data_IF_785369118650
#
_entry.id   IF_785369118650
#
_cell.length_a   1.000
_cell.length_b   1.000
_cell.length_c   1.000
_cell.angle_alpha   90.00
_cell.angle_beta   90.00
_cell.angle_gamma   90.00
#
_symmetry.space_group_name_H-M   'P 1'
#
loop_
_entity.id
_entity.type
_entity.pdbx_description
1 polymer ?
#
# COMPACT_ATOMS: atom_id res chain seq x y z
N UNK A 1 36.83 -69.81 -4.54
CA UNK A 1 37.66 -68.57 -4.17
C UNK A 1 37.48 -67.90 -5.22
N UNK A 2 37.32 -67.89 -6.57
CA UNK A 2 37.31 -66.39 -7.46
C UNK A 2 36.31 -65.63 -7.39
N UNK A 3 34.97 -66.34 -7.35
CA UNK A 3 33.50 -65.48 -7.19
C UNK A 3 33.71 -64.67 -6.01
N UNK A 4 33.81 -65.18 -4.93
CA UNK A 4 33.76 -64.42 -3.84
C UNK A 4 34.73 -63.27 -3.93
N UNK A 5 35.51 -62.90 -4.13
CA UNK A 5 36.61 -61.78 -4.47
C UNK A 5 36.24 -60.76 -5.86
N UNK A 6 35.66 -61.39 -6.50
CA UNK A 6 34.89 -60.66 -7.71
C UNK A 6 33.51 -59.84 -7.00
N UNK A 7 33.02 -60.37 -6.33
CA UNK A 7 31.54 -59.75 -5.33
C UNK A 7 32.20 -59.26 -4.43
N UNK A 8 33.40 -59.20 -4.01
CA UNK A 8 33.66 -58.29 -2.50
C UNK A 8 34.15 -57.22 -3.64
N UNK A 9 34.98 -57.13 -4.63
CA UNK A 9 35.63 -56.05 -5.48
C UNK A 9 34.63 -54.93 -5.76
N UNK A 10 33.07 -55.50 -6.36
CA UNK A 10 31.86 -55.17 -7.17
C UNK A 10 31.31 -54.14 -5.52
N UNK A 11 30.82 -54.68 -4.37
CA UNK A 11 30.61 -54.05 -3.45
C UNK A 11 31.40 -53.01 -2.96
N UNK A 12 32.86 -53.01 -2.82
CA UNK A 12 33.70 -52.07 -2.49
C UNK A 12 33.95 -50.66 -3.36
N UNK A 13 33.19 -50.89 -5.32
CA UNK A 13 33.40 -49.99 -6.36
C UNK A 13 31.96 -49.27 -5.66
N UNK A 14 30.92 -49.55 -5.40
CA UNK A 14 29.55 -49.52 -5.50
C UNK A 14 29.74 -48.46 -4.16
N UNK A 15 30.29 -48.88 -2.72
CA UNK A 15 30.80 -48.11 -2.08
C UNK A 15 31.52 -46.62 -1.85
N UNK A 16 32.75 -46.70 -2.67
CA UNK A 16 32.85 -45.64 -2.62
C UNK A 16 32.67 -44.59 -3.76
N UNK A 17 31.68 -44.93 -4.49
CA UNK A 17 30.33 -44.19 -5.51
C UNK A 17 29.97 -43.43 -4.61
N UNK A 18 29.17 -44.09 -3.65
CA UNK A 18 28.06 -43.04 -2.40
C UNK A 18 29.06 -42.32 -1.46
N UNK A 19 30.30 -42.47 -1.23
CA UNK A 19 30.79 -41.41 -0.55
C UNK A 19 31.45 -40.38 -1.46
N UNK A 20 31.05 -39.95 -2.25
CA UNK A 20 31.64 -38.89 -2.88
C UNK A 20 30.39 -37.73 -3.45
N UNK A 21 28.78 -38.26 -3.15
CA UNK A 21 27.67 -36.87 -2.91
C UNK A 21 27.43 -36.43 -1.94
N UNK A 22 28.61 -35.55 -1.48
CA UNK A 22 28.13 -34.29 -0.97
C UNK A 22 27.00 -33.39 -1.33
N UNK A 23 25.52 -34.07 -0.34
CA UNK A 23 24.74 -33.38 -0.40
C UNK A 23 24.83 -32.25 -0.30
N UNK A 24 25.43 -31.33 -0.75
CA UNK A 24 24.97 -29.66 -0.18
C UNK A 24 23.60 -29.47 -0.06
N UNK A 25 22.90 -29.95 0.81
CA UNK A 25 21.57 -29.46 1.65
C UNK A 25 22.01 -27.84 1.70
N UNK A 26 21.46 -27.45 0.90
CA UNK A 26 20.90 -25.95 0.45
C UNK A 26 19.93 -26.07 2.21
N UNK A 27 19.93 -25.18 3.37
CA UNK A 27 19.38 -24.78 4.04
C UNK A 27 18.83 -23.66 3.85
N UNK A 28 17.79 -24.13 3.09
CA UNK A 28 16.88 -22.87 3.03
C UNK A 28 16.49 -22.00 4.47
N UNK A 29 17.37 -20.87 4.25
CA UNK A 29 17.61 -20.29 5.65
C UNK A 29 16.08 -19.28 5.78
N UNK A 30 15.40 -19.89 6.70
CA UNK A 30 14.03 -19.84 7.49
C UNK A 30 14.34 -17.83 7.51
N UNK A 31 13.32 -17.25 6.74
CA UNK A 31 13.02 -16.13 6.97
C UNK A 31 13.13 -15.93 8.95
N UNK A 32 13.98 -15.06 9.42
CA UNK A 32 13.76 -14.39 10.67
C UNK A 32 12.26 -14.49 11.38
N UNK A 33 12.41 -14.91 12.12
CA UNK A 33 11.02 -14.51 13.51
C UNK A 33 10.60 -13.04 13.36
N UNK A 34 10.18 -12.77 13.75
CA UNK A 34 10.29 -10.84 14.61
C UNK A 34 10.73 -10.77 16.27
N UNK A 35 11.10 -12.30 16.73
CA UNK A 35 11.76 -12.25 18.38
C UNK A 35 13.08 -12.24 17.41
N UNK A 36 13.45 -13.12 16.53
CA UNK A 36 15.12 -13.39 16.17
C UNK A 36 15.37 -11.78 15.85
N UNK A 37 14.21 -11.09 15.35
CA UNK A 37 14.75 -9.59 14.72
C UNK A 37 15.09 -9.17 15.88
N UNK A 38 13.81 -8.27 16.96
CA UNK A 38 14.24 -8.20 17.91
C UNK A 38 15.77 -8.04 18.99
N UNK A 39 15.93 -10.00 18.95
CA UNK A 39 17.42 -10.13 19.68
C UNK A 39 18.32 -9.61 18.61
N UNK A 40 18.71 -9.69 17.46
CA UNK A 40 19.33 -9.26 16.55
C UNK A 40 19.57 -7.72 16.86
N UNK A 41 18.63 -6.92 17.19
CA UNK A 41 18.86 -5.55 17.24
C UNK A 41 19.01 -5.18 18.84
N UNK A 42 19.27 -5.91 19.29
CA UNK A 42 19.60 -5.83 21.04
C UNK A 42 18.37 -5.52 21.83
N UNK A 43 16.75 -5.50 21.28
CA UNK A 43 16.17 -5.86 22.25
C UNK A 43 15.95 -6.55 23.16
N UNK A 44 15.33 -5.93 24.31
CA UNK A 44 14.80 -7.17 25.34
C UNK A 44 13.79 -6.96 25.68
N UNK A 45 12.60 -7.72 25.08
CA UNK A 45 11.51 -7.91 25.42
C UNK A 45 10.69 -9.21 25.73
N UNK A 46 9.78 -9.35 26.47
CA UNK A 46 8.86 -10.20 26.32
C UNK A 46 8.29 -11.58 25.21
N UNK A 47 8.32 -12.57 24.99
CA UNK A 47 7.24 -13.40 24.08
C UNK A 47 5.61 -12.78 24.06
N UNK A 48 5.55 -12.57 25.30
CA UNK A 48 3.88 -11.61 25.43
C UNK A 48 3.82 -10.98 24.92
N UNK A 49 4.64 -10.01 24.22
CA UNK A 49 4.46 -8.02 24.05
C UNK A 49 4.58 -8.47 22.88
N UNK A 50 4.73 -10.07 21.90
CA UNK A 50 5.12 -10.02 20.37
C UNK A 50 3.84 -9.66 19.58
N UNK A 51 3.72 -9.25 18.46
CA UNK A 51 2.88 -8.20 17.77
C UNK A 51 2.22 -9.42 17.59
N UNK A 52 0.90 -9.16 16.51
CA UNK A 52 -0.11 -10.32 16.35
C UNK A 52 0.50 -9.93 14.40
N UNK A 53 0.96 -9.24 14.00
CA UNK A 53 0.83 -8.96 12.73
C UNK A 53 2.42 -7.86 12.20
N UNK A 54 3.21 -8.15 11.28
CA UNK A 54 3.71 -7.08 11.10
C UNK A 54 4.25 -7.18 9.89
N UNK A 55 4.78 -6.33 9.09
CA UNK A 55 5.00 -6.27 7.28
C UNK A 55 6.61 -4.78 7.61
N UNK A 56 6.91 -5.38 6.60
CA UNK A 56 7.88 -3.93 6.05
C UNK A 56 8.00 -4.05 4.79
N UNK A 57 7.82 -2.91 3.90
CA UNK A 57 7.82 -2.92 2.45
C UNK A 57 8.85 -1.38 2.03
N UNK A 58 9.14 -1.59 1.21
CA UNK A 58 9.99 -0.17 0.70
C UNK A 58 9.04 0.52 0.05
N UNK A 59 9.30 1.92 0.47
CA UNK A 59 8.20 3.25 -0.11
C UNK A 59 8.80 3.56 -1.26
N UNK A 60 9.67 2.84 -2.08
CA UNK A 60 10.16 3.45 -3.23
C UNK A 60 9.01 2.94 -4.52
N UNK A 61 9.58 1.65 -4.24
CA UNK A 61 8.80 0.51 -5.50
C UNK A 61 7.74 -0.09 -4.65
N UNK A 62 6.75 -0.19 -3.62
CA UNK A 62 6.09 -1.17 -2.87
C UNK A 62 6.49 -2.03 -2.91
N UNK A 63 7.79 -2.76 -3.26
CA UNK A 63 7.81 -3.95 -2.63
C UNK A 63 7.90 -4.72 -1.01
N UNK A 64 7.60 -5.88 -1.09
CA UNK A 64 7.50 -6.80 0.56
C UNK A 64 9.11 -7.02 0.71
N UNK A 65 9.20 -6.91 1.19
CA UNK A 65 10.30 -7.29 1.73
C UNK A 65 10.72 -8.12 3.03
N UNK A 66 9.63 -8.32 3.88
CA UNK A 66 9.45 -9.44 5.10
C UNK A 66 7.88 -8.77 5.72
N UNK A 67 8.00 -9.83 6.69
CA UNK A 67 6.56 -9.69 7.71
C UNK A 67 6.00 -11.00 8.29
N UNK A 68 5.55 -11.16 9.18
CA UNK A 68 5.00 -12.25 9.94
C UNK A 68 3.71 -11.94 10.32
N UNK A 69 3.07 -13.09 10.04
CA UNK A 69 1.24 -12.69 9.62
C UNK A 69 0.84 -11.37 8.82
N UNK A 70 1.09 -11.16 8.26
CA UNK A 70 0.85 -9.46 7.05
C UNK A 70 -0.86 -9.60 7.44
N UNK A 71 -1.17 -10.35 7.12
CA UNK A 71 -2.72 -10.51 6.14
C UNK A 71 -3.23 -11.06 7.38
N UNK A 72 -3.26 -11.12 9.06
CA UNK A 72 -4.20 -11.22 9.89
C UNK A 72 -5.36 -9.96 9.81
N UNK A 73 -6.18 -10.38 10.31
CA UNK A 73 -7.27 -8.65 10.42
C UNK A 73 -6.99 -8.59 12.01
N UNK A 74 -6.89 -7.21 12.06
CA UNK A 74 -6.56 -6.32 13.12
C UNK A 74 -7.42 -5.02 13.40
N UNK A 75 -7.89 -4.20 14.44
CA UNK A 75 -8.45 -3.21 14.86
C UNK A 75 -6.97 -2.10 14.73
N UNK A 76 -6.99 -1.53 13.84
CA UNK A 76 -5.76 -0.47 13.67
C UNK A 76 -5.75 0.51 14.43
N UNK A 77 -7.01 0.85 15.12
CA UNK A 77 -7.09 1.63 16.34
C UNK A 77 -7.07 3.22 15.32
N UNK A 78 -6.48 4.23 15.89
CA UNK A 78 -6.12 5.50 15.25
C UNK A 78 -5.21 5.45 14.04
N UNK A 79 -4.38 4.53 13.90
CA UNK A 79 -4.20 4.44 12.48
C UNK A 79 -5.23 4.46 11.20
N UNK A 80 -5.90 3.98 11.50
CA UNK A 80 -7.06 4.38 10.86
C UNK A 80 -7.25 5.68 10.17
N UNK A 81 -7.00 7.06 10.77
CA UNK A 81 -7.12 8.63 10.73
C UNK A 81 -6.07 8.25 9.44
N UNK A 82 -5.32 7.98 8.89
CA UNK A 82 -4.00 8.20 7.71
C UNK A 82 -4.81 7.85 6.29
N UNK A 83 -5.90 7.31 6.49
CA UNK A 83 -7.55 7.35 5.52
C UNK A 83 -7.70 8.62 5.56
N UNK A 84 -8.40 8.98 6.54
CA UNK A 84 -9.17 10.20 6.57
C UNK A 84 -8.16 11.14 5.83
N UNK A 85 -6.51 11.13 6.39
CA UNK A 85 -6.01 12.39 5.85
C UNK A 85 -5.64 12.01 4.90
N UNK A 86 -5.75 10.74 4.02
CA UNK A 86 -5.53 10.75 2.67
C UNK A 86 -6.31 10.84 1.69
N UNK A 87 -7.84 11.45 2.22
CA UNK A 87 -9.21 12.12 2.12
C UNK A 87 -9.01 13.36 1.71
N UNK A 88 -9.05 13.96 2.66
CA UNK A 88 -8.65 15.38 2.53
C UNK A 88 -6.98 15.65 1.89
N UNK A 89 -6.11 15.02 1.67
CA UNK A 89 -5.32 15.35 0.51
C UNK A 89 -5.83 15.42 -0.09
N UNK A 90 -6.72 14.53 -0.91
CA UNK A 90 -6.86 14.46 -2.30
C UNK A 90 -7.88 15.12 -2.29
N UNK A 91 -8.60 15.57 -1.45
CA UNK A 91 -9.76 16.80 -1.60
C UNK A 91 -8.64 18.20 -1.67
N UNK A 92 -8.00 18.51 -1.18
CA UNK A 92 -6.75 19.24 -1.38
C UNK A 92 -6.44 19.66 -2.69
N UNK A 93 -5.98 18.14 -3.28
CA UNK A 93 -5.07 18.38 -4.72
C UNK A 93 -6.30 18.32 -6.22
N UNK A 94 -7.81 18.02 -5.58
CA UNK A 94 -8.60 18.15 -6.50
C UNK A 94 -8.93 20.13 -6.29
N UNK A 95 -8.39 20.62 -5.57
CA UNK A 95 -8.84 22.27 -5.17
C UNK A 95 -10.26 22.47 -4.57
N UNK A 96 -10.93 21.26 -3.69
CA UNK A 96 -11.93 21.21 -2.98
C UNK A 96 -11.73 21.66 -1.63
N UNK A 97 -10.39 21.94 -1.01
CA UNK A 97 -9.83 22.13 -0.08
C UNK A 97 -8.86 22.95 0.14
N UNK A 98 -7.68 23.70 1.00
CA UNK A 98 -7.03 24.14 0.87
C UNK A 98 -6.47 24.55 2.39
N UNK A 99 -5.27 24.08 2.75
CA UNK A 99 -4.39 24.81 4.29
C UNK A 99 -4.96 25.24 4.80
N UNK A 100 -5.71 26.63 3.80
CA UNK A 100 -6.45 28.13 4.94
C UNK A 100 -7.76 27.70 4.90
N UNK A 101 -8.19 26.62 4.47
CA UNK A 101 -9.62 26.12 4.63
C UNK A 101 -9.98 26.23 6.10
N UNK A 102 -11.55 27.01 6.95
CA UNK A 102 -11.29 26.85 8.06
C UNK A 102 -12.93 26.12 7.83
N UNK A 103 -12.67 25.33 9.59
CA UNK A 103 -13.51 25.22 9.72
C UNK A 103 -14.42 26.19 11.11
N UNK A 104 -15.54 26.45 11.65
CA UNK A 104 -16.04 27.11 12.40
C UNK A 104 -16.31 25.84 13.59
N UNK A 105 -15.33 25.82 14.98
CA UNK A 105 -16.16 25.24 15.65
C UNK A 105 -17.11 24.93 16.28
N UNK A 106 -18.22 24.19 16.32
CA UNK A 106 -19.44 24.03 16.89
C UNK A 106 -19.48 23.49 18.33
N UNK A 107 -20.36 23.43 19.35
CA UNK A 107 -20.66 23.39 20.79
C UNK A 107 -20.37 21.79 20.92
N UNK A 108 -20.84 21.02 19.86
CA UNK A 108 -20.49 19.47 19.70
C UNK A 108 -18.95 19.12 19.27
N UNK A 109 -18.13 19.95 18.69
CA UNK A 109 -16.92 19.78 18.46
C UNK A 109 -16.32 19.98 19.87
N UNK A 110 -16.45 20.82 20.31
CA UNK A 110 -15.95 21.17 21.68
C UNK A 110 -16.22 20.14 22.82
N UNK A 111 -17.64 19.82 22.52
CA UNK A 111 -17.95 18.64 24.07
C UNK A 111 -17.34 17.48 23.73
N UNK A 112 -16.99 17.01 22.07
CA UNK A 112 -16.44 16.02 21.91
C UNK A 112 -14.96 16.03 22.47
N UNK A 113 -13.99 17.25 22.58
CA UNK A 113 -12.93 17.40 22.72
C UNK A 113 -12.50 16.92 24.04
N UNK A 114 -13.55 17.13 25.11
CA UNK A 114 -13.82 17.17 26.54
C UNK A 114 -14.32 15.56 26.57
N UNK A 115 -14.45 14.60 25.70
CA UNK A 115 -14.55 13.34 26.21
C UNK A 115 -13.16 12.88 26.79
N UNK A 116 -13.33 12.42 28.08
CA UNK A 116 -11.94 11.82 28.77
C UNK A 116 -11.29 10.36 28.02
N UNK A 117 -11.68 9.89 27.47
CA UNK A 117 -12.09 8.53 26.95
C UNK A 117 -11.25 8.49 25.50
N UNK A 118 -11.56 9.72 25.09
CA UNK A 118 -10.81 9.55 23.39
C UNK A 118 -9.58 10.51 23.97
N UNK A 119 -8.55 10.09 22.77
CA UNK A 119 -7.46 11.25 22.20
C UNK A 119 -7.53 12.07 21.88
N UNK A 120 -7.82 13.42 22.30
CA UNK A 120 -8.54 15.10 21.59
C UNK A 120 -7.52 15.94 22.09
N UNK A 121 -7.33 16.55 20.88
CA UNK A 121 -7.11 18.15 20.81
C UNK A 121 -7.87 19.03 21.54
N UNK A 122 -7.71 20.02 22.79
CA UNK A 122 -9.23 20.91 22.84
C UNK A 122 -9.12 21.95 21.77
N UNK A 123 -10.56 21.90 22.04
CA UNK A 123 -11.35 22.53 20.51
C UNK A 123 -12.52 23.71 21.70
N UNK A 124 -12.59 24.51 21.26
CA UNK A 124 -13.67 25.99 21.66
C UNK A 124 -13.92 26.11 20.82
N UNK A 125 -15.84 26.17 20.52
CA UNK A 125 -16.91 26.54 20.28
C UNK A 125 -16.97 27.82 19.48
N UNK A 126 -17.06 28.17 18.72
CA UNK A 126 -16.90 29.65 17.83
C UNK A 126 -15.57 30.30 17.25
N UNK A 127 -14.47 29.40 17.51
CA UNK A 127 -13.07 29.21 17.01
C UNK A 127 -12.93 28.93 15.26
N UNK A 128 -12.38 29.61 14.54
CA UNK A 128 -11.65 28.94 13.49
C UNK A 128 -10.23 28.39 13.50
N UNK A 129 -10.87 26.95 13.15
CA UNK A 129 -9.38 25.95 13.10
C UNK A 129 -9.38 25.89 11.45
N UNK A 130 -8.31 26.59 10.94
CA UNK A 130 -7.64 25.81 9.16
C UNK A 130 -6.92 24.23 9.16
N UNK A 131 -7.48 24.40 8.26
CA UNK A 131 -7.15 22.87 7.73
C UNK A 131 -5.85 22.61 7.97
N UNK A 132 -4.44 23.85 7.71
CA UNK A 132 -3.39 23.26 8.47
C UNK A 132 -2.68 23.46 9.94
N UNK A 133 -3.87 23.32 10.78
CA UNK A 133 -4.02 23.31 11.89
C UNK A 133 -4.21 21.78 12.60
N UNK A 134 -5.71 21.33 11.63
CA UNK A 134 -6.41 20.41 12.36
C UNK A 134 -5.55 19.19 11.93
N UNK A 135 -4.64 19.21 10.64
CA UNK A 135 -3.95 18.12 10.28
C UNK A 135 -2.91 17.57 11.33
N UNK A 136 -1.88 18.46 11.83
CA UNK A 136 -0.97 18.36 12.65
C UNK A 136 -2.14 17.31 14.08
N UNK A 137 -2.77 18.15 14.60
CA UNK A 137 -3.78 17.57 15.72
C UNK A 137 -4.16 16.48 15.42
N UNK A 138 -4.62 15.75 14.54
CA UNK A 138 -4.91 14.46 14.03
C UNK A 138 -3.44 13.70 13.90
N UNK A 139 -1.93 13.94 13.58
CA UNK A 139 -1.18 13.16 13.81
C UNK A 139 -0.44 13.32 14.75
N UNK A 140 -0.16 14.27 15.38
CA UNK A 140 0.46 14.00 16.64
C UNK A 140 -0.29 13.98 17.91
N UNK A 141 -1.24 14.92 18.72
CA UNK A 141 -1.98 13.97 19.68
C UNK A 141 -3.25 13.27 19.59
N UNK A 142 -3.31 12.66 18.43
CA UNK A 142 -4.18 11.66 17.58
C UNK A 142 -5.63 12.19 18.22
N UNK A 143 -6.08 13.79 18.02
CA UNK A 143 -7.55 13.99 18.03
C UNK A 143 -8.55 13.37 17.31
N UNK A 144 -9.56 13.06 18.12
CA UNK A 144 -10.51 12.50 17.56
C UNK A 144 -10.94 13.55 16.63
N UNK A 145 -12.03 14.70 17.94
CA UNK A 145 -12.68 15.67 17.17
C UNK A 145 -12.07 16.35 16.08
N UNK A 146 -10.88 16.27 15.80
CA UNK A 146 -9.59 17.51 14.81
C UNK A 146 -10.11 16.58 13.58
N UNK A 147 -10.28 14.61 13.63
CA UNK A 147 -10.27 14.09 12.74
C UNK A 147 -12.36 14.16 11.66
N UNK A 148 -12.54 14.25 12.91
CA UNK A 148 -14.43 14.63 12.58
C UNK A 148 -14.27 15.70 11.74
N UNK A 149 -13.74 16.55 12.51
CA UNK A 149 -13.88 18.07 12.01
C UNK A 149 -13.14 17.86 10.21
N UNK A 150 -11.89 17.31 10.33
CA UNK A 150 -11.77 17.30 8.68
C UNK A 150 -12.61 16.24 7.68
N UNK A 151 -13.28 15.14 8.67
CA UNK A 151 -13.84 14.28 7.55
C UNK A 151 -15.05 15.39 7.34
N UNK A 152 -15.47 15.79 7.87
CA UNK A 152 -16.45 16.52 7.76
C UNK A 152 -16.40 17.54 6.79
N UNK A 153 -15.42 18.24 6.33
CA UNK A 153 -15.14 19.22 5.80
C UNK A 153 -15.23 18.59 4.01
N UNK A 154 -14.57 17.28 3.91
CA UNK A 154 -14.48 16.75 2.83
C UNK A 154 -15.87 16.16 2.10
N UNK A 155 -16.56 15.43 3.28
CA UNK A 155 -18.22 14.93 3.51
C UNK A 155 -18.90 15.67 4.39
N UNK A 156 -19.87 16.28 4.36
CA UNK A 156 -20.53 16.42 5.93
C UNK A 156 -21.21 15.60 6.07
N UNK A 157 -21.30 14.34 5.28
CA UNK A 157 -22.20 13.27 5.79
C UNK A 157 -21.48 11.91 6.41
N UNK A 158 -21.51 11.40 8.15
CA UNK A 158 -20.71 10.62 8.17
C UNK A 158 -20.84 9.37 7.39
N UNK A 159 -21.96 8.80 7.48
CA UNK A 159 -22.47 7.36 6.63
C UNK A 159 -21.75 8.08 4.80
N UNK A 160 -22.09 8.81 3.78
CA UNK A 160 -21.34 8.91 2.77
C UNK A 160 -19.65 9.03 3.07
N UNK A 161 -19.47 9.55 3.84
CA UNK A 161 -17.65 9.66 4.07
C UNK A 161 -17.15 8.16 4.24
N UNK A 162 -18.00 7.53 4.98
CA UNK A 162 -17.53 6.01 5.36
C UNK A 162 -17.44 5.46 4.05
N UNK A 163 -18.53 5.51 3.52
CA UNK A 163 -18.67 4.89 2.04
C UNK A 163 -17.10 5.16 0.62
N UNK A 164 -17.02 6.52 1.31
CA UNK A 164 -15.88 6.77 0.15
C UNK A 164 -14.95 6.19 0.25
N UNK A 165 -14.67 6.35 2.01
CA UNK A 165 -13.13 5.72 2.29
C UNK A 165 -12.97 4.51 2.21
N UNK A 166 -14.63 3.44 2.54
CA UNK A 166 -14.55 1.87 2.10
C UNK A 166 -14.08 1.74 0.32
N UNK A 167 -14.51 2.32 -0.21
CA UNK A 167 -14.54 3.00 -1.80
C UNK A 167 -13.06 2.60 -2.17
N UNK A 168 -12.25 4.17 -1.14
CA UNK A 168 -10.89 4.31 -1.82
C UNK A 168 -10.10 2.94 -1.51
N UNK A 169 -9.88 2.59 -0.19
CA UNK A 169 -9.62 1.28 0.06
C UNK A 169 -9.58 0.49 -0.69
N UNK A 170 -10.89 -0.34 -1.42
CA UNK A 170 -10.78 -0.96 -2.12
C UNK A 170 -10.22 -0.43 -3.76
N UNK A 171 -9.83 1.11 -3.97
CA UNK A 171 -9.26 1.22 -5.06
C UNK A 171 -7.74 1.36 -5.23
N UNK A 172 -7.34 1.21 -3.39
CA UNK A 172 -6.28 1.66 -3.47
C UNK A 172 -5.41 -0.28 -3.42
N UNK A 173 -6.24 -1.02 -3.40
CA UNK A 173 -6.14 -2.44 -3.00
C UNK A 173 -6.03 -3.03 -1.96
N UNK A 174 -6.51 -2.42 -0.91
CA UNK A 174 -6.69 -2.76 0.48
C UNK A 174 -8.21 -3.89 0.75
N UNK A 175 -7.57 -5.22 0.07
CA UNK A 175 -8.82 -5.78 -0.52
C UNK A 175 -9.84 -6.59 0.88
N UNK A 176 -8.72 -6.21 2.23
CA UNK A 176 -9.04 -7.13 3.31
C UNK A 176 -9.28 -5.95 4.59
N UNK A 177 -10.30 -4.78 3.92
CA UNK A 177 -9.71 -3.29 5.20
C UNK A 177 -11.44 -3.15 4.92
N UNK A 178 -11.82 -3.77 6.04
CA UNK A 178 -13.32 -2.86 6.16
C UNK A 178 -13.44 -1.70 7.67
N UNK A 179 -14.04 -0.32 6.72
CA UNK A 179 -13.50 1.00 7.59
C UNK A 179 -15.49 1.58 7.92
N UNK A 180 -15.44 0.95 9.96
CA UNK A 180 -16.93 1.50 10.37
C UNK A 180 -17.01 3.02 10.89
N UNK A 181 -15.30 3.56 11.05
CA UNK A 181 -15.56 5.28 11.31
C UNK A 181 -14.49 5.76 10.94
N UNK A 182 -14.13 7.02 10.69
CA UNK A 182 -12.87 7.90 10.42
C UNK A 182 -12.20 7.65 11.14
N UNK A 183 -12.22 7.44 11.99
CA UNK A 183 -11.63 7.89 13.56
C UNK A 183 -10.23 7.02 14.25
N UNK A 184 -10.84 5.56 14.23
CA UNK A 184 -10.24 4.37 14.50
C UNK A 184 -10.48 4.13 15.91
N UNK A 185 -11.51 4.94 16.52
CA UNK A 185 -12.55 4.89 17.89
C UNK A 185 -13.79 4.66 17.50
N UNK A 186 -14.34 3.05 18.49
CA UNK A 186 -15.45 3.08 17.59
C UNK A 186 -16.57 4.44 17.94
N UNK A 187 -17.74 4.44 17.24
CA UNK A 187 -18.67 5.35 17.29
C UNK A 187 -19.06 5.58 18.73
N UNK A 188 -19.68 4.45 19.44
CA UNK A 188 -20.13 4.32 20.62
C UNK A 188 -19.47 5.22 21.76
N UNK A 189 -17.92 5.26 21.61
CA UNK A 189 -16.83 6.15 22.69
C UNK A 189 -17.56 7.65 22.68
N UNK A 190 -18.01 8.41 21.58
CA UNK A 190 -18.47 9.74 21.44
C UNK A 190 -19.55 10.16 22.29
N UNK A 191 -20.19 9.14 22.63
CA UNK A 191 -21.48 9.47 23.24
C UNK A 191 -22.51 9.97 22.96
N UNK A 192 -22.88 10.05 21.84
CA UNK A 192 -23.96 9.86 20.40
C UNK A 192 -23.78 11.41 20.10
N UNK A 193 -22.33 12.01 19.89
CA UNK A 193 -22.02 13.00 19.03
C UNK A 193 -20.97 12.83 18.05
N UNK A 194 -20.66 11.65 17.48
CA UNK A 194 -20.55 11.22 16.62
C UNK A 194 -20.91 11.45 15.45
N UNK A 195 -22.31 11.52 15.53
CA UNK A 195 -23.26 12.05 14.09
C UNK A 195 -23.71 13.20 14.35
N UNK A 196 -23.72 14.60 13.43
CA UNK A 196 -24.70 15.65 13.74
C UNK A 196 -26.28 15.09 13.88
N UNK A 197 -26.73 16.09 15.38
CA UNK A 197 -27.82 15.28 15.79
C UNK A 197 -29.02 15.06 14.11
N UNK A 198 -29.17 16.27 13.56
CA UNK A 198 -29.47 16.30 12.25
C UNK A 198 -29.53 15.34 11.28
N UNK A 199 -28.65 14.45 11.13
CA UNK A 199 -28.59 13.40 10.55
C UNK A 199 -28.91 12.12 10.71
N UNK A 200 -29.06 11.03 9.49
CA UNK A 200 -29.55 9.99 9.78
C UNK A 200 -28.33 9.14 10.20
N UNK A 201 -28.39 8.50 11.19
CA UNK A 201 -27.35 7.50 11.75
C UNK A 201 -27.61 5.85 11.98
N UNK A 202 -28.86 5.66 11.13
CA UNK A 202 -28.88 4.23 11.07
C UNK A 202 -28.45 3.64 10.61
N UNK A 203 -27.58 3.46 8.84
CA UNK A 203 -26.57 2.84 8.26
C UNK A 203 -25.13 2.63 9.48
N UNK A 204 -24.83 3.06 10.57
CA UNK A 204 -23.95 3.39 11.33
C UNK A 204 -24.22 2.27 12.85
N UNK A 205 -23.07 1.29 12.73
CA UNK A 205 -22.64 0.66 13.72
C UNK A 205 -21.86 0.94 14.55
N UNK A 206 -22.44 1.49 15.98
CA UNK A 206 -21.40 2.48 17.02
C UNK A 206 -20.62 1.57 17.78
N UNK A 207 -20.64 -0.24 17.73
CA UNK A 207 -20.40 -0.78 18.12
C UNK A 207 -19.01 -2.06 17.62
N UNK A 208 -19.40 -1.37 15.96
CA UNK A 208 -18.24 -2.19 15.38
C UNK A 208 -16.56 -1.57 15.01
N UNK A 209 -15.89 -1.78 15.12
CA UNK A 209 -14.67 -1.50 14.93
C UNK A 209 -13.52 -1.62 13.56
N UNK A 210 -12.96 -0.54 13.15
CA UNK A 210 -12.17 -0.86 11.97
C UNK A 210 -11.66 -2.12 11.67
N UNK A 211 -12.28 -2.67 10.56
CA UNK A 211 -11.09 -4.05 10.46
C UNK A 211 -9.53 -3.92 9.47
N UNK A 212 -8.69 -4.64 9.11
CA UNK A 212 -7.93 -4.03 8.01
C UNK A 212 -6.49 -4.69 8.55
N UNK A 213 -5.93 -4.71 8.17
CA UNK A 213 -4.30 -5.84 7.86
C UNK A 213 -2.95 -5.49 7.85
N UNK A 214 -1.33 -5.53 8.52
CA UNK A 214 -0.48 -4.95 7.88
C UNK A 214 -0.23 -4.62 6.56
N UNK A 215 -0.96 -5.50 5.92
CA UNK A 215 -0.54 -5.34 4.84
C UNK A 215 -1.50 -4.32 4.02
N UNK A 216 -2.56 -4.32 4.48
CA UNK A 216 -3.43 -3.38 4.10
C UNK A 216 -3.15 -2.02 3.96
N UNK A 217 -2.79 -1.80 5.69
CA UNK A 217 -2.01 -0.28 5.89
C UNK A 217 -0.88 0.14 5.06
N UNK A 218 0.02 -0.95 5.27
CA UNK A 218 1.25 -0.83 4.27
C UNK A 218 0.88 -0.11 3.15
N UNK A 219 -0.06 -0.47 1.94
CA UNK A 219 -0.61 -0.28 0.91
C UNK A 219 -1.24 1.04 0.70
N UNK A 220 -1.87 1.64 2.23
CA UNK A 220 -2.63 3.01 2.52
C UNK A 220 -0.99 3.71 1.99
N UNK A 221 0.09 3.52 3.47
CA UNK A 221 1.04 4.48 3.67
C UNK A 221 1.77 4.74 2.10
N UNK A 222 1.86 3.39 1.74
CA UNK A 222 2.85 3.69 0.03
C UNK A 222 2.12 4.66 -0.47
N UNK A 223 0.87 4.70 -0.79
CA UNK A 223 0.30 5.39 -1.50
C UNK A 223 -0.14 6.85 -1.09
N UNK A 224 -0.25 6.98 0.40
CA UNK A 224 -0.34 8.04 0.75
C UNK A 224 1.35 9.05 0.99
N UNK A 225 2.80 8.28 1.32
CA UNK A 225 3.99 8.70 0.65
C UNK A 225 4.40 9.02 -0.70
N UNK A 226 3.58 8.44 -1.65
CA UNK A 226 3.90 9.20 -3.53
C UNK A 226 3.12 10.15 -3.55
N UNK A 227 2.27 10.60 -3.20
CA UNK A 227 1.28 11.62 -3.43
C UNK A 227 1.12 12.70 -2.34
N UNK A 228 1.66 12.62 -0.80
CA UNK A 228 1.33 13.52 -0.01
C UNK A 228 2.31 12.99 0.70
N UNK A 229 3.95 13.21 0.16
CA UNK A 229 4.82 13.17 1.03
C UNK A 229 4.78 14.30 1.90
N UNK A 230 4.01 15.44 2.09
CA UNK A 230 4.62 16.85 2.90
C UNK A 230 3.79 16.35 4.36
N UNK A 231 2.89 15.04 4.27
CA UNK A 231 2.55 14.82 6.14
C UNK A 231 3.54 14.07 6.54
N UNK A 232 4.75 14.08 6.29
CA UNK A 232 6.12 14.30 6.76
C UNK A 232 6.47 15.18 7.89
N UNK A 233 6.32 16.18 7.28
CA UNK A 233 6.60 17.47 8.36
C UNK A 233 6.05 17.77 9.03
N UNK A 234 4.85 17.16 9.53
CA UNK A 234 3.87 17.42 10.63
C UNK A 234 4.46 16.13 12.09
N UNK A 235 4.91 14.96 11.39
CA UNK A 235 5.19 13.72 12.19
C UNK A 235 7.02 13.65 12.42
N UNK A 236 7.84 14.17 11.68
CA UNK A 236 8.86 14.18 12.20
C UNK A 236 9.72 14.84 12.97
N UNK A 237 9.00 15.66 13.91
CA UNK A 237 9.09 16.19 15.38
C UNK A 237 8.58 15.69 16.53
N UNK A 238 8.89 15.23 17.94
CA UNK A 238 9.10 15.25 19.18
C UNK A 238 8.20 15.95 19.44
N UNK A 239 7.51 16.95 19.10
CA UNK A 239 6.85 18.17 19.78
C UNK A 239 6.05 19.22 18.74
N UNK A 240 4.84 19.31 18.41
CA UNK A 240 4.43 20.44 17.50
C UNK A 240 3.66 21.36 17.90
N UNK A 241 3.15 22.81 17.85
CA UNK A 241 2.60 23.64 18.62
C UNK A 241 1.80 24.10 16.94
N UNK A 242 0.58 24.24 17.90
CA UNK A 242 -0.94 24.62 16.49
C UNK A 242 -1.56 25.36 17.20
N UNK A 243 -1.75 26.45 16.56
CA UNK A 243 -2.22 27.62 16.21
C UNK A 243 -1.38 28.74 17.40
N UNK A 244 -0.39 28.69 16.97
CA UNK A 244 0.73 29.73 17.22
C UNK A 244 0.26 31.25 17.41
N UNK A 245 0.57 31.60 18.52
CA UNK A 245 0.30 33.34 18.72
C UNK A 245 -0.99 33.45 18.91
N UNK A 246 -2.20 32.46 19.29
CA UNK A 246 -3.32 32.75 18.98
C UNK A 246 -3.26 32.78 21.10
N UNK A 247 -4.90 32.95 21.52
CA UNK A 247 -5.22 32.43 22.73
C UNK A 247 -5.47 30.91 22.56
N UNK A 248 -5.48 29.97 21.70
CA UNK A 248 -6.01 28.88 21.62
C UNK A 248 -4.69 28.05 21.16
N UNK A 249 -3.41 28.44 21.25
CA UNK A 249 -1.99 28.10 21.09
C UNK A 249 -1.70 26.54 22.25
N UNK A 250 -1.39 25.42 21.33
CA UNK A 250 -1.17 24.00 22.26
C UNK A 250 0.09 23.52 21.62
N UNK A 251 0.80 23.18 22.52
CA UNK A 251 1.96 22.05 22.11
C UNK A 251 1.45 21.07 22.55
N UNK A 252 1.85 19.62 21.86
CA UNK A 252 1.46 18.18 21.72
C UNK A 252 2.78 17.73 21.30
N UNK A 253 2.90 16.65 22.65
CA UNK A 253 4.27 15.52 22.06
C UNK A 253 3.70 14.35 21.54
N UNK A 254 5.19 13.71 20.66
CA UNK A 254 4.77 12.94 19.48
C UNK A 254 4.43 11.44 21.29
N UNK A 255 3.25 10.28 20.10
CA UNK A 255 3.01 8.91 20.85
C UNK A 255 4.34 8.27 20.13
N UNK A 256 5.08 8.73 18.73
CA UNK A 256 6.60 8.22 17.86
C UNK A 256 7.67 8.43 19.05
N UNK A 257 8.18 7.46 20.37
CA UNK A 257 9.37 7.43 20.52
C UNK A 257 10.65 6.93 19.95
N UNK A 258 10.49 6.77 18.58
CA UNK A 258 11.70 6.09 18.15
C UNK A 258 12.00 7.74 17.19
N UNK A 259 11.46 8.81 17.06
CA UNK A 259 12.01 10.14 16.79
C UNK A 259 13.01 10.28 17.48
N UNK A 260 13.86 11.59 16.57
CA UNK A 260 15.32 11.79 17.48
C UNK A 260 14.89 12.26 18.47
N UNK A 261 15.96 12.16 19.48
CA UNK A 261 15.91 12.84 21.32
C UNK A 261 15.38 11.71 21.78
N UNK A 262 14.56 11.35 21.47
CA UNK A 262 13.07 10.37 22.52
C UNK A 262 14.19 8.97 22.79
N UNK A 263 13.37 8.41 23.52
CA UNK A 263 13.58 6.99 24.46
C UNK A 263 13.78 5.90 23.56
N UNK A 264 13.84 5.73 22.04
CA UNK A 264 13.86 4.93 21.55
C UNK A 264 14.05 5.16 19.97
N UNK A 265 14.84 6.39 20.27
CA UNK A 265 15.19 7.07 19.11
C UNK A 265 16.10 6.37 17.53
N UNK A 266 15.62 5.70 16.55
CA UNK A 266 16.14 5.00 15.76
C UNK A 266 16.58 6.46 14.29
N UNK A 267 17.60 5.79 13.77
CA UNK A 267 18.42 6.87 12.58
C UNK A 267 17.36 6.86 11.28
N UNK A 268 17.11 7.64 11.15
CA UNK A 268 15.94 7.98 9.87
C UNK A 268 14.71 8.07 10.27
N UNK A 269 14.08 7.66 11.07
CA UNK A 269 12.95 7.94 11.59
C UNK A 269 11.83 9.03 11.26
N UNK A 270 11.22 9.29 10.70
CA UNK A 270 10.06 10.60 10.53
C UNK A 270 8.75 10.58 10.44
N UNK A 271 8.25 9.31 10.71
CA UNK A 271 6.98 9.49 10.73
C UNK A 271 6.39 7.79 11.54
N UNK A 272 5.12 7.41 11.50
CA UNK A 272 4.36 7.95 10.74
C UNK A 272 3.47 8.16 11.87
N UNK A 273 2.05 7.02 12.25
CA UNK A 273 0.82 7.01 13.09
C UNK A 273 1.22 5.83 14.09
N UNK A 274 0.74 6.21 15.23
CA UNK A 274 0.52 5.41 16.66
C UNK A 274 -1.11 5.10 16.78
N UNK A 275 -1.69 3.90 16.93
CA UNK A 275 -3.12 3.56 17.16
C UNK A 275 -2.75 2.55 18.42
N UNK A 276 -4.12 2.81 19.31
CA UNK A 276 -4.34 1.96 20.69
C UNK A 276 -5.89 1.74 21.18
N UNK A 277 -6.78 0.68 21.30
CA UNK A 277 -7.36 0.08 21.58
C UNK A 277 -7.51 -0.81 22.34
N UNK A 278 -8.88 -1.31 23.22
CA UNK A 278 -8.83 -2.41 24.20
C UNK A 278 -8.50 -3.83 22.86
N UNK A 279 -9.48 -3.74 21.69
CA UNK A 279 -9.43 -4.84 21.05
C UNK A 279 -8.70 -4.67 19.94
N UNK A 280 -7.53 -4.03 19.85
CA UNK A 280 -6.67 -3.97 18.65
C UNK A 280 -5.12 -4.25 19.72
N UNK A 281 -5.06 -3.70 20.71
CA UNK A 281 -4.01 -3.63 21.63
C UNK A 281 -2.96 -2.45 21.19
N UNK A 282 -1.45 -2.55 20.94
CA UNK A 282 -0.93 -1.50 21.12
C UNK A 282 0.16 -1.67 19.23
N UNK A 283 -0.39 -0.70 18.27
CA UNK A 283 -0.23 -0.40 16.59
C UNK A 283 0.72 0.59 16.89
N UNK A 284 1.51 0.35 15.52
CA UNK A 284 2.68 1.57 15.10
C UNK A 284 2.42 1.66 13.32
N UNK A 285 3.18 2.71 12.53
CA UNK A 285 3.11 2.32 11.64
C UNK A 285 4.04 3.40 11.50
N UNK A 286 5.27 3.01 11.12
CA UNK A 286 6.84 3.97 11.09
C UNK A 286 7.25 4.14 9.69
N UNK A 287 7.95 5.17 9.36
CA UNK A 287 8.76 5.09 8.18
C UNK A 287 9.91 5.87 8.31
N UNK A 288 10.97 5.63 7.94
CA UNK A 288 12.28 5.53 8.04
C UNK A 288 12.81 5.80 6.24
N UNK A 289 13.81 6.81 6.75
CA UNK A 289 15.31 7.03 5.28
C UNK A 289 16.63 6.96 5.78
N UNK A 290 17.37 6.26 5.19
CA UNK A 290 18.70 6.57 4.82
C UNK A 290 18.96 6.14 3.68
N UNK A 291 19.71 7.02 2.87
CA UNK A 291 20.42 7.51 1.79
C UNK A 291 18.94 7.38 0.68
N UNK A 292 19.21 6.83 -0.39
CA UNK A 292 18.16 6.73 -0.98
C UNK A 292 17.03 5.42 -0.62
N UNK A 293 17.33 4.80 0.06
CA UNK A 293 16.10 3.58 1.20
C UNK A 293 15.50 4.13 1.52
N UNK A 294 13.98 4.53 1.31
CA UNK A 294 12.91 4.85 2.39
C UNK A 294 12.00 3.30 2.54
N UNK A 295 11.98 2.81 3.86
CA UNK A 295 11.35 2.19 4.43
C UNK A 295 10.06 2.15 5.21
N UNK A 296 8.86 1.04 4.72
CA UNK A 296 7.41 1.59 5.83
C UNK A 296 7.67 0.40 6.54
N UNK A 297 7.17 0.12 7.86
CA UNK A 297 6.46 -1.04 8.65
C UNK A 297 5.66 -0.77 9.59
N UNK A 298 4.57 -1.36 9.56
CA UNK A 298 3.42 -1.69 10.40
C UNK A 298 3.61 -2.87 11.26
N UNK A 299 3.34 -2.52 12.27
CA UNK A 299 2.93 -3.36 13.31
C UNK A 299 1.87 -3.23 14.51
N UNK A 300 1.14 -4.18 14.65
CA UNK A 300 -0.32 -4.48 14.78
C UNK A 300 -0.64 -5.77 16.37
N UNK A 301 -1.00 -5.03 17.16
CA UNK A 301 -1.37 -5.95 18.58
C UNK A 301 0.18 -6.09 18.99
N UNK A 302 0.94 -5.12 19.58
CA UNK A 302 1.99 -5.29 20.49
C UNK A 302 1.13 -5.39 22.03
N UNK A 303 1.51 -6.60 22.83
CA UNK A 303 1.18 -6.35 24.28
C UNK A 303 -0.03 -6.58 24.81
N UNK A 304 -0.74 -6.59 25.76
CA UNK A 304 -2.15 -7.42 26.67
C UNK A 304 -2.07 -5.24 26.76
N UNK A 305 -3.73 -5.32 26.45
CA UNK A 305 -3.90 -3.65 27.06
C UNK A 305 -4.43 -3.57 28.28
N UNK A 306 -4.21 -4.46 29.36
CA UNK A 306 -3.76 -4.63 30.27
C UNK A 306 -2.39 -3.93 31.15
N UNK A 307 -1.61 -4.07 30.43
CA UNK A 307 -0.12 -4.04 30.31
C UNK A 307 0.29 -2.61 29.78
N UNK A 308 0.21 -1.50 30.22
CA UNK A 308 0.73 -0.41 29.65
C UNK A 308 1.46 0.47 28.59
N UNK A 309 2.77 -0.56 29.50
CA UNK A 309 4.02 -0.74 28.84
C UNK A 309 3.73 -0.90 27.30
N UNK A 310 2.92 -1.70 26.69
CA UNK A 310 2.57 -1.90 25.43
C UNK A 310 2.71 -0.83 24.65
N UNK A 311 2.53 0.28 25.18
CA UNK A 311 2.65 1.79 24.24
C UNK A 311 3.91 1.35 24.13
N UNK A 312 4.98 1.63 24.97
CA UNK A 312 6.45 1.91 24.44
C UNK A 312 6.87 1.19 23.88
N UNK A 313 6.78 -0.47 23.98
CA UNK A 313 7.32 -1.84 23.47
C UNK A 313 7.28 -1.57 21.43
N UNK A 314 5.82 -1.32 20.94
CA UNK A 314 6.06 -0.86 19.67
C UNK A 314 6.93 -0.61 19.30
N UNK A 315 7.48 0.48 19.56
CA UNK A 315 8.88 0.88 19.05
C UNK A 315 9.94 0.00 18.82
N UNK A 316 10.47 -0.75 19.76
CA UNK A 316 11.08 -1.54 19.42
C UNK A 316 11.05 -2.66 18.22
N UNK A 317 9.91 -3.35 18.38
CA UNK A 317 9.35 -4.29 16.95
C UNK A 317 9.47 -3.48 15.79
N UNK A 318 9.47 -1.87 15.52
CA UNK A 318 9.17 -1.38 14.71
C UNK A 318 10.74 -1.06 14.34
N UNK A 319 11.31 -0.71 15.19
CA UNK A 319 12.86 -0.30 14.71
C UNK A 319 13.43 -1.48 14.42
N UNK A 320 13.55 -2.54 15.07
CA UNK A 320 14.11 -4.00 14.77
C UNK A 320 13.98 -4.20 13.04
N UNK A 321 12.31 -4.42 12.67
CA UNK A 321 11.76 -4.63 11.53
C UNK A 321 12.79 -3.42 10.44
N UNK A 322 12.64 -2.15 10.88
CA UNK A 322 13.73 -1.17 10.27
C UNK A 322 14.66 -1.57 10.08
N UNK A 323 15.51 -2.00 10.95
CA UNK A 323 17.08 -2.29 10.97
C UNK A 323 17.31 -3.62 10.13
N UNK A 324 16.42 -4.69 10.07
CA UNK A 324 16.33 -6.16 9.05
C UNK A 324 16.03 -5.36 7.85
N UNK A 325 15.52 -4.40 7.54
CA UNK A 325 15.11 -3.82 5.92
C UNK A 325 16.45 -3.17 5.42
N UNK A 326 17.04 -2.07 6.38
CA UNK A 326 18.49 -1.17 5.76
C UNK A 326 19.35 -2.05 5.78
N UNK A 327 19.73 -3.45 6.87
CA UNK A 327 20.72 -4.33 6.79
C UNK A 327 20.48 -5.38 5.60
N UNK A 328 19.27 -5.67 5.18
CA UNK A 328 19.43 -6.34 4.26
C UNK A 328 19.39 -5.95 2.82
N UNK A 329 18.50 -5.00 2.22
CA UNK A 329 18.10 -4.14 1.14
C UNK A 329 18.86 -2.70 1.39
N UNK A 330 18.63 -2.67 -0.44
CA UNK A 330 19.41 -1.41 -0.69
C UNK A 330 18.47 -1.31 -2.16
N UNK A 331 18.16 0.21 -2.26
CA UNK A 331 17.34 0.69 -3.59
C UNK A 331 18.61 1.44 -4.37
N UNK A 332 18.69 1.10 -5.54
CA UNK A 332 20.02 0.97 -6.20
C UNK A 332 19.70 1.43 -7.80
N UNK A 333 20.42 1.65 -9.00
CA UNK A 333 20.81 1.51 -10.02
C UNK A 333 21.08 -0.12 -10.94
N UNK A 334 19.68 -0.55 -11.21
CA UNK A 334 20.12 -1.87 -11.45
C UNK A 334 20.37 -1.85 -13.26
N UNK A 335 20.26 -0.51 -13.58
CA UNK A 335 21.00 -1.05 -15.11
C UNK A 335 20.77 0.56 -15.27
N UNK A 336 21.91 1.11 -16.24
CA UNK A 336 22.17 2.15 -16.63
C UNK A 336 21.50 2.73 -17.89
N UNK A 337 20.97 3.89 -18.02
CA UNK A 337 20.73 4.45 -19.59
C UNK A 337 21.88 4.38 -20.19
N UNK A 338 21.34 4.06 -21.35
CA UNK A 338 22.12 3.77 -22.40
C UNK A 338 22.20 2.43 -23.48
N UNK A 339 23.42 1.96 -23.98
CA UNK A 339 23.15 0.68 -25.00
C UNK A 339 23.27 -0.47 -24.44
N UNK A 340 22.76 -1.08 -24.08
CA UNK A 340 23.33 -3.07 -23.37
C UNK A 340 23.17 -3.88 -24.33
N UNK A 341 24.09 -4.82 -24.30
CA UNK A 341 23.27 -6.51 -24.57
C UNK A 341 23.03 -7.13 -23.75
N UNK A 342 21.70 -7.44 -23.79
CA UNK A 342 20.83 -8.43 -22.82
C UNK A 342 20.17 -9.57 -23.08
N UNK A 343 20.55 -10.77 -22.85
CA UNK A 343 20.34 -11.64 -23.78
C UNK A 343 20.27 -12.35 -24.92
N UNK A 344 21.71 -11.27 -25.49
CA UNK A 344 22.08 -11.52 -26.86
C UNK A 344 21.29 -10.23 -27.88
N UNK A 345 20.16 -8.97 -27.36
CA UNK A 345 19.57 -8.34 -27.62
C UNK A 345 20.26 -7.25 -27.70
N UNK A 346 20.62 -6.01 -28.23
CA UNK A 346 21.10 -4.80 -27.93
C UNK A 346 19.87 -3.54 -27.87
N UNK A 347 20.30 -3.44 -27.08
CA UNK A 347 18.86 -2.39 -26.17
C UNK A 347 19.23 -1.13 -25.96
N UNK A 348 18.80 -0.06 -25.83
CA UNK A 348 19.12 1.20 -25.42
C UNK A 348 17.70 1.68 -24.32
N UNK A 349 18.16 2.41 -23.29
CA UNK A 349 17.01 3.01 -22.07
C UNK A 349 17.64 4.32 -22.28
N UNK A 350 16.50 5.18 -22.28
CA UNK A 350 16.62 6.68 -22.07
C UNK A 350 17.12 6.79 -20.52
N UNK A 351 16.39 6.20 -19.67
CA UNK A 351 16.23 6.70 -17.94
C UNK A 351 17.37 5.05 -17.49
N UNK A 352 18.01 5.57 -16.15
CA UNK A 352 18.19 4.59 -14.98
C UNK A 352 17.15 3.82 -14.98
N UNK A 353 17.30 2.53 -14.81
CA UNK A 353 16.65 1.56 -13.92
C UNK A 353 16.82 1.48 -12.90
N UNK A 354 15.75 2.09 -11.95
CA UNK A 354 16.36 1.83 -9.86
C UNK A 354 15.38 1.05 -10.00
N UNK A 355 15.96 0.08 -8.59
CA UNK A 355 14.89 -0.63 -8.01
C UNK A 355 15.31 -1.40 -6.64
N UNK A 356 14.89 -1.87 -5.72
CA UNK A 356 15.11 -2.42 -4.35
C UNK A 356 15.01 -4.08 -4.97
N UNK A 357 16.41 -4.27 -3.94
CA UNK A 357 16.72 -5.66 -3.93
C UNK A 357 17.44 -6.24 -2.68
N UNK A 358 17.62 -7.28 -2.81
CA UNK A 358 18.06 -7.81 -1.67
C UNK A 358 19.91 -7.36 -1.77
N UNK A 359 20.54 -6.89 -0.79
CA UNK A 359 21.97 -6.63 -0.87
C UNK A 359 22.71 -8.40 -1.40
N UNK A 360 23.85 -7.94 -2.28
CA UNK A 360 24.32 -9.81 -2.87
C UNK A 360 23.35 -10.34 -3.95
N UNK A 361 22.32 -9.81 -3.88
CA UNK A 361 21.47 -10.68 -5.02
C UNK A 361 22.06 -10.46 -6.28
N UNK A 362 21.44 -11.61 -7.14
CA UNK A 362 22.08 -11.76 -8.63
C UNK A 362 20.98 -10.74 -9.45
N UNK A 363 21.21 -9.93 -9.97
CA UNK A 363 20.57 -8.69 -11.08
C UNK A 363 20.52 -8.87 -12.50
N UNK A 364 20.05 -10.15 -12.98
CA UNK A 364 19.50 -10.42 -13.64
C UNK A 364 18.82 -9.91 -14.24
N UNK A 365 18.52 -9.50 -15.87
CA UNK A 365 17.70 -9.08 -16.42
C UNK A 365 17.12 -9.65 -17.65
N UNK A 366 15.75 -9.34 -17.69
CA UNK A 366 15.12 -9.93 -18.63
C UNK A 366 14.23 -8.66 -19.66
N UNK A 367 14.06 -8.71 -21.05
CA UNK A 367 13.75 -8.08 -21.80
C UNK A 367 12.81 -8.56 -22.05
N UNK A 368 11.42 -8.00 -21.94
CA UNK A 368 10.02 -8.33 -22.61
C UNK A 368 9.08 -7.02 -23.29
N UNK A 369 9.08 -7.95 -24.59
CA UNK A 369 8.46 -6.81 -25.10
C UNK A 369 9.56 -5.76 -26.06
N UNK A 370 8.71 -4.50 -25.04
CA UNK A 370 9.95 -3.00 -25.21
C UNK A 370 9.90 -2.36 -23.67
N UNK A 371 9.57 -3.30 -22.39
CA UNK A 371 10.31 -3.60 -21.33
C UNK A 371 11.84 -4.40 -20.81
N UNK A 372 12.64 -3.30 -19.88
CA UNK A 372 13.79 -4.25 -19.23
C UNK A 372 13.42 -4.16 -17.77
N UNK A 373 13.37 -5.37 -17.40
CA UNK A 373 13.09 -5.41 -15.60
C UNK A 373 14.23 -6.48 -14.91
N UNK A 374 14.33 -6.36 -13.81
CA UNK A 374 15.26 -7.65 -12.83
C UNK A 374 14.14 -8.72 -13.14
N UNK A 375 15.00 -10.12 -13.18
CA UNK A 375 14.43 -11.61 -13.76
C UNK A 375 13.72 -12.03 -12.38
N UNK A 376 14.61 -11.92 -11.36
CA UNK A 376 14.38 -12.45 -9.91
C UNK A 376 13.61 -10.58 -9.01
N UNK A 377 13.13 -10.06 -9.44
CA UNK A 377 12.60 -8.68 -8.89
C UNK A 377 11.45 -9.51 -7.68
N UNK A 378 11.50 -8.83 -6.50
CA UNK A 378 10.91 -8.91 -5.47
C UNK A 378 9.12 -8.62 -5.64
N UNK A 379 8.41 -9.14 -5.31
CA UNK A 379 7.15 -9.04 -4.95
C UNK A 379 6.85 -7.60 -4.34
N UNK A 380 6.17 -7.09 -5.27
CA UNK A 380 5.03 -5.92 -4.50
C UNK A 380 3.93 -6.25 -3.30
N UNK A 381 3.65 -5.44 -2.66
CA UNK A 381 2.63 -5.71 -1.67
C UNK A 381 1.63 -5.65 -1.94
N UNK A 382 1.07 -5.53 -3.27
CA UNK A 382 0.01 -5.26 -3.71
C UNK A 382 -0.09 -5.34 -5.56
N UNK A 383 -1.08 -6.46 -6.19
CA UNK A 383 -1.61 -6.33 -7.29
C UNK A 383 -1.75 -4.77 -8.13
N UNK A 384 -1.99 -4.14 -7.72
CA UNK A 384 -2.08 -2.64 -7.68
C UNK A 384 -1.07 -1.90 -8.40
N UNK A 385 -0.09 -2.42 -7.25
CA UNK A 385 1.07 -1.16 -7.81
C UNK A 385 2.32 -2.20 -8.37
N UNK A 386 2.55 -1.71 -9.67
CA UNK A 386 3.05 -2.21 -10.92
C UNK A 386 5.13 -2.19 -10.18
N UNK A 387 5.35 -3.54 -11.12
CA UNK A 387 6.37 -3.73 -10.95
C UNK A 387 7.59 -2.80 -11.35
N UNK A 388 8.76 -2.26 -11.40
CA UNK A 388 9.35 -1.53 -12.01
C UNK A 388 10.02 -2.31 -13.01
N UNK A 389 9.97 -0.90 -14.15
CA UNK A 389 10.29 -1.81 -15.43
C UNK A 389 11.12 -0.33 -16.09
N UNK A 390 11.75 -0.87 -17.22
CA UNK A 390 12.27 0.81 -18.03
C UNK A 390 11.65 0.02 -19.58
N UNK A 391 11.18 1.23 -20.13
CA UNK A 391 11.09 1.23 -22.18
C UNK A 391 12.30 1.15 -22.32
N UNK A 392 12.03 0.39 -23.09
CA UNK A 392 13.86 -0.26 -24.33
C UNK A 392 13.59 0.28 -25.66
N UNK A 393 14.35 1.02 -26.61
CA UNK A 393 14.50 1.09 -27.80
C UNK A 393 15.39 -0.24 -28.25
N UNK A 394 14.77 -1.50 -29.47
CA UNK A 394 15.36 -2.23 -30.03
C UNK A 394 16.89 -1.49 -30.45
N UNK A 395 17.85 -1.77 -30.89
CA UNK A 395 19.05 -1.13 -31.58
C UNK A 395 18.99 -2.32 -32.77
N UNK A 396 18.50 -1.97 -34.03
CA UNK A 396 18.79 -2.81 -34.89
C UNK A 396 20.04 -2.94 -35.59
N UNK A 397 20.59 -3.92 -36.19
CA UNK A 397 22.04 -3.73 -36.41
C UNK A 397 22.12 -3.50 -38.09
N UNK A 398 23.05 -2.95 -38.58
CA UNK A 398 22.41 -2.22 -39.84
C UNK A 398 22.72 -3.24 -41.08
N UNK A 399 23.31 -4.36 -40.74
CA UNK A 399 23.18 -5.73 -41.42
C UNK A 399 21.68 -6.36 -41.19
N UNK A 400 20.65 -6.19 -40.37
CA UNK A 400 19.33 -7.35 -40.51
C UNK A 400 18.30 -5.60 -41.28
N UNK A 401 18.74 -4.80 -41.21
CA UNK A 401 18.05 -3.84 -42.18
C UNK A 401 18.44 -3.41 -43.66
N UNK A 402 19.79 -4.36 -44.21
CA UNK A 402 19.97 -4.62 -45.08
C UNK A 402 19.04 -6.09 -45.96
N UNK A 403 18.81 -6.87 -45.37
CA UNK A 403 18.17 -7.67 -45.85
C UNK A 403 16.89 -8.06 -45.48
N UNK A 404 16.13 -7.17 -44.93
CA UNK A 404 14.87 -6.81 -44.80
C UNK A 404 14.78 -5.98 -46.04
N UNK A 405 15.30 -5.21 -46.44
CA UNK A 405 15.25 -4.19 -47.86
C UNK A 405 15.54 -5.02 -48.76
N UNK A 406 16.40 -5.86 -49.06
CA UNK A 406 16.88 -6.43 -50.16
C UNK A 406 15.53 -7.44 -50.47
N UNK A 407 14.67 -7.78 -49.42
CA UNK A 407 13.49 -9.04 -49.39
C UNK A 407 12.20 -8.04 -49.75
N UNK A 408 12.41 -7.11 -49.42
CA UNK A 408 10.99 -6.02 -50.24
C UNK A 408 11.23 -5.53 -51.88
N UNK A 409 12.28 -6.02 -52.21
CA UNK A 409 12.54 -5.63 -53.39
C UNK A 409 12.45 -7.29 -54.62
N UNK A 410 11.95 -8.13 -54.51
CA UNK A 410 11.20 -9.30 -54.77
C UNK A 410 9.68 -9.61 -54.85
N UNK A 411 9.12 -8.71 -55.26
CA UNK A 411 7.13 -8.73 -55.60
C UNK A 411 7.43 -10.23 -56.10
N UNK A 412 6.88 -11.11 -55.64
CA UNK A 412 5.92 -12.24 -56.41
C UNK A 412 4.92 -11.66 -57.30
N UNK A 413 5.29 -11.97 -58.54
CA UNK A 413 3.94 -11.28 -59.24
C UNK A 413 2.69 -12.31 -59.05
N UNK A 414 1.60 -11.41 -58.08
CA UNK A 414 0.33 -12.69 -57.61
C UNK A 414 -0.58 -12.45 -58.98
N UNK A 415 -1.04 -13.82 -59.49
CA UNK A 415 -1.83 -14.13 -60.10
C UNK A 415 -3.15 -13.41 -60.45
N UNK A 416 -3.86 -12.84 -61.53
CA UNK A 416 -5.33 -12.70 -61.17
C UNK A 416 -6.18 -13.47 -60.12
N UNK A 417 -6.22 -14.59 -60.18
CA UNK A 417 -6.81 -14.88 -59.57
C UNK A 417 -6.79 -15.18 -57.54
N UNK A 418 -5.28 -15.12 -57.35
CA UNK A 418 -5.61 -14.40 -55.92
C UNK A 418 -5.82 -13.10 -55.21
N UNK A 419 -6.02 -11.98 -56.55
CA UNK A 419 -6.49 -11.41 -55.81
C UNK A 419 -7.64 -11.35 -55.31
N UNK A 420 -8.43 -11.86 -56.47
CA UNK A 420 -10.13 -11.96 -56.51
C UNK A 420 -10.64 -12.62 -54.98
N UNK A 421 -9.69 -13.62 -54.21
CA UNK A 421 -9.24 -14.14 -53.45
C UNK A 421 -9.90 -13.67 -52.00
N UNK A 422 -8.47 -12.77 -52.00
CA UNK A 422 -8.40 -11.58 -50.91
C UNK A 422 -9.28 -10.63 -50.98
N UNK A 423 -10.24 -9.93 -52.04
CA UNK A 423 -11.27 -8.85 -51.80
C UNK A 423 -12.53 -10.17 -51.45
N UNK A 424 -12.92 -10.82 -51.78
CA UNK A 424 -14.04 -11.62 -51.70
C UNK A 424 -13.64 -12.00 -49.74
N UNK A 425 -12.71 -12.25 -49.33
CA UNK A 425 -12.56 -12.44 -48.11
C UNK A 425 -12.52 -11.11 -46.79
N UNK A 426 -11.99 -10.23 -47.27
CA UNK A 426 -12.48 -8.44 -46.46
C UNK A 426 -14.18 -8.32 -47.34
N UNK A 427 -14.83 -8.59 -48.03
CA UNK A 427 -16.21 -8.16 -48.07
C UNK A 427 -16.86 -9.15 -46.89
N UNK A 428 -16.95 -10.33 -46.97
CA UNK A 428 -17.89 -11.27 -46.03
C UNK A 428 -17.20 -11.17 -44.82
N UNK A 429 -16.28 -10.95 -44.03
CA UNK A 429 -16.16 -10.07 -42.74
C UNK A 429 -16.56 -8.79 -42.13
N UNK A 430 -16.68 -8.11 -43.60
CA UNK A 430 -17.31 -6.35 -43.26
C UNK A 430 -18.85 -7.04 -43.08
N UNK A 431 -19.39 -7.74 -44.23
CA UNK A 431 -21.07 -8.08 -44.04
C UNK A 431 -20.98 -8.91 -42.17
N UNK A 432 -20.30 -9.35 -41.98
CA UNK A 432 -20.81 -10.01 -40.66
C UNK A 432 -20.49 -9.31 -39.34
N UNK A 433 -19.78 -8.18 -39.93
CA UNK A 433 -19.37 -7.10 -38.83
C UNK A 433 -20.76 -6.09 -38.57
N UNK A 434 -21.27 -6.11 -39.52
CA UNK A 434 -22.21 -5.55 -40.04
C UNK A 434 -23.41 -5.64 -39.00
N UNK A 435 -23.86 -7.34 -39.56
CA UNK A 435 -24.65 -8.07 -39.20
C UNK A 435 -25.39 -8.29 -37.58
N UNK A 436 -23.92 -8.31 -37.17
CA UNK A 436 -23.64 -7.92 -35.62
C UNK A 436 -23.80 -6.78 -35.00
N UNK A 437 -23.51 -5.57 -35.45
CA UNK A 437 -23.86 -4.28 -34.61
C UNK A 437 -25.28 -4.05 -34.79
N UNK A 438 -26.14 -4.21 -36.34
CA UNK A 438 -27.49 -4.06 -36.36
C UNK A 438 -27.75 -5.51 -35.17
N UNK A 439 -27.70 -6.41 -35.51
CA UNK A 439 -28.29 -7.73 -34.08
C UNK A 439 -28.20 -7.15 -32.69
N UNK A 440 -27.21 -6.21 -32.02
CA UNK A 440 -26.89 -5.87 -30.95
C UNK A 440 -27.70 -4.44 -30.76
N UNK A 441 -27.78 -3.81 -31.89
CA UNK A 441 -28.60 -2.65 -31.73
C UNK A 441 -30.18 -2.65 -31.61
N UNK A 442 -30.82 -3.85 -32.46
CA UNK A 442 -32.20 -4.53 -32.22
C UNK A 442 -32.38 -5.12 -30.92
N UNK A 443 -31.30 -5.64 -30.66
CA UNK A 443 -31.43 -6.53 -28.97
C UNK A 443 -31.99 -5.24 -28.01
N UNK A 444 -30.57 -4.18 -27.86
CA UNK A 444 -31.13 -3.09 -27.29
C UNK A 444 -32.20 -1.90 -27.04
N UNK A 445 -33.12 -2.11 -28.15
CA UNK A 445 -33.29 -1.27 -28.45
C UNK A 445 -35.42 -2.58 -27.79
N UNK A 446 -34.70 -3.81 -28.21
CA UNK A 446 -36.22 -4.31 -27.29
C UNK A 446 -36.07 -4.37 -25.83
N UNK A 447 -34.69 -4.26 -25.18
CA UNK A 447 -34.63 -3.86 -23.85
C UNK A 447 -35.32 -2.86 -23.58
N UNK A 448 -35.04 -1.88 -24.46
CA UNK A 448 -35.14 -0.46 -23.51
C UNK A 448 -36.89 -0.61 -23.74
N UNK A 449 -37.50 -0.87 -24.54
CA UNK A 449 -38.87 -0.86 -24.52
C UNK A 449 -39.54 -2.03 -23.63
N UNK A 450 -39.10 -3.26 -23.96
CA UNK A 450 -39.53 -3.95 -22.71
C UNK A 450 -39.47 -3.27 -21.16
N UNK A 451 -38.16 -2.45 -20.65
CA UNK A 451 -38.19 -1.95 -19.72
C UNK A 451 -39.13 -0.48 -19.67
N UNK A 452 -39.51 0.38 -20.69
CA UNK A 452 -40.88 1.35 -20.69
C UNK A 452 -42.06 0.38 -20.34
N UNK A 453 -42.25 -0.37 -21.22
CA UNK A 453 -43.99 -1.02 -21.14
C UNK A 453 -43.96 -1.52 -19.18
N UNK A 454 -42.90 -2.13 -18.71
CA UNK A 454 -43.20 -2.83 -17.39
C UNK A 454 -43.04 -1.08 -16.28
N UNK A 455 -42.75 0.10 -16.78
CA UNK A 455 -42.37 1.02 -15.88
C UNK A 455 -44.33 1.39 -16.03
N UNK A 456 -44.76 1.78 -17.28
CA UNK A 456 -46.16 1.68 -17.39
C UNK A 456 -47.20 0.82 -16.74
N UNK A 457 -46.98 -0.68 -16.72
CA UNK A 457 -47.84 -1.85 -15.80
C UNK A 457 -47.84 -1.03 -14.01
N UNK A 458 -46.32 -0.46 -13.65
CA UNK A 458 -46.71 -0.44 -12.40
C UNK A 458 -47.41 0.82 -12.13
N UNK A 459 -47.44 1.70 -12.96
CA UNK A 459 -47.73 2.86 -12.79
C UNK A 459 -49.51 2.82 -12.85
N UNK A 460 -50.04 1.78 -13.33
CA UNK A 460 -51.56 1.40 -13.96
C UNK A 460 -51.77 0.72 -12.37
N UNK A 461 -50.95 0.39 -11.55
CA UNK A 461 -51.79 -0.81 -10.51
C UNK A 461 -51.81 0.32 -9.66
N UNK A 462 -50.73 1.97 -9.38
CA UNK A 462 -51.20 2.30 -8.08
C UNK A 462 -52.22 3.51 -8.10
N UNK A 463 -53.44 3.15 -9.40
CA UNK A 463 -54.24 4.02 -9.36
C UNK A 463 -55.11 3.03 -8.88
#
# INVERSE_FOLDING_TARGET
MKVVRQKMRLLLTVGVIFLGMTVTVYSEETEPTMMDLIQQAGYEVSENDRPASVILIDANTGKYLWGENPDVPRNPASIMKLMTLYMVYEAMAEGKLSLDTTVVATQRYQAISQIYALSNAPIVSGVEYPVRELIPMVLVPSSNVATLMLAELVEPSPVTFLQMMNTKAQELGMTQTRIQNATGAQISAFQELYVPAEMDSSALNPWEDNVTTARDLSILIYHLLQKYSEILAYTATAQYTVMAGTPYEETFDTYNYSLPGLRYAYAGVDGLKTGSSQTGGFNISMTAQRDDLRLITVVLGVGDWANQEGEYLRQPFANAALEYGFSQFEYQVVLKAGEHEINGQKVALANDLYDTVRKDSDLSLQVTEDVVRLKHALPTVSEVIPQRTQRITVVSSPEKRVKKVTQKMATPSLSRKSRLAIFSGVGIFMIIAVVIVVHNIKTTQKRRQARQNRGKRERKNQR
#
